data_IF_793011675554
#
_entry.id   IF_793011675554
#
_cell.length_a   1.000
_cell.length_b   1.000
_cell.length_c   1.000
_cell.angle_alpha   90.00
_cell.angle_beta   90.00
_cell.angle_gamma   90.00
#
_symmetry.space_group_name_H-M   'P 1'
#
loop_
_entity.id
_entity.type
_entity.pdbx_description
1 polymer ?
#
# COMPACT_ATOMS: atom_id res chain seq x y z
N UNK A 1 -40.99 36.49 58.51
CA UNK A 1 -40.35 36.04 58.27
C UNK A 1 -40.21 35.77 56.84
N UNK A 2 -39.87 36.22 55.60
CA UNK A 2 -39.73 36.61 54.64
C UNK A 2 -38.23 35.85 54.02
N UNK A 3 -38.13 34.85 53.16
CA UNK A 3 -36.99 34.35 52.40
C UNK A 3 -37.56 34.30 51.13
N UNK A 4 -36.77 35.58 50.53
CA UNK A 4 -36.94 35.20 48.46
C UNK A 4 -36.33 34.08 47.93
N UNK A 5 -37.06 33.62 47.16
CA UNK A 5 -36.10 32.26 46.40
C UNK A 5 -35.76 33.18 45.29
N UNK A 6 -34.18 33.20 44.54
CA UNK A 6 -33.66 33.42 43.84
C UNK A 6 -33.64 32.75 42.54
N UNK A 7 -34.43 32.58 42.02
CA UNK A 7 -34.25 32.07 40.29
C UNK A 7 -33.11 32.25 39.51
N UNK A 8 -32.46 31.42 39.43
CA UNK A 8 -31.04 31.03 38.49
C UNK A 8 -31.08 30.87 37.18
N UNK A 9 -31.21 31.87 36.44
CA UNK A 9 -31.23 31.79 34.63
C UNK A 9 -29.63 31.37 34.36
N UNK A 10 -29.83 30.49 34.09
CA UNK A 10 -28.20 29.51 33.48
C UNK A 10 -28.38 29.67 31.68
N UNK A 11 -27.75 30.46 31.30
CA UNK A 11 -27.87 30.97 30.11
C UNK A 11 -27.02 30.10 29.16
N UNK A 12 -27.48 29.56 28.86
CA UNK A 12 -26.45 28.26 27.56
C UNK A 12 -26.30 28.94 26.75
N UNK A 13 -24.48 29.75 26.73
CA UNK A 13 -23.97 30.56 24.80
C UNK A 13 -23.66 29.41 24.40
N UNK A 14 -24.14 28.66 22.99
CA UNK A 14 -23.32 27.80 22.11
C UNK A 14 -22.54 28.89 21.26
N UNK A 15 -21.24 28.59 21.89
CA UNK A 15 -19.97 29.37 21.11
C UNK A 15 -19.67 28.82 19.92
N UNK A 16 -20.08 29.08 18.69
CA UNK A 16 -19.91 28.35 17.43
C UNK A 16 -18.22 28.95 17.11
N UNK A 17 -16.95 28.17 17.45
CA UNK A 17 -15.80 28.48 16.97
C UNK A 17 -15.21 28.56 15.59
N UNK A 18 -14.55 29.38 14.33
CA UNK A 18 -14.38 29.23 13.08
C UNK A 18 -13.30 28.12 13.29
N UNK A 19 -13.22 27.38 12.79
CA UNK A 19 -12.30 25.98 12.72
C UNK A 19 -11.05 26.72 10.97
N UNK A 20 -10.10 27.38 11.13
CA UNK A 20 -9.46 27.45 10.51
C UNK A 20 -8.93 26.16 9.66
N UNK A 21 -9.75 25.53 8.80
CA UNK A 21 -8.51 24.47 7.77
C UNK A 21 -7.05 24.94 7.37
N UNK A 22 -6.32 24.69 7.76
CA UNK A 22 -5.23 24.23 7.56
C UNK A 22 -5.12 23.51 6.25
N UNK A 23 -4.93 23.75 5.19
CA UNK A 23 -4.90 22.86 3.91
C UNK A 23 -3.55 22.40 4.10
N UNK A 24 -2.69 21.38 4.51
CA UNK A 24 -1.79 20.72 4.83
C UNK A 24 -1.45 20.66 2.94
N UNK A 25 -0.49 20.54 2.57
CA UNK A 25 0.11 20.22 1.58
C UNK A 25 0.11 18.59 0.92
N UNK A 26 -0.86 17.94 0.28
CA UNK A 26 -0.96 16.35 -0.20
C UNK A 26 0.24 16.68 -0.61
N UNK A 27 1.67 16.57 -0.02
CA UNK A 27 2.37 15.26 -0.69
C UNK A 27 2.10 14.00 -1.48
N UNK A 28 1.85 14.38 -2.65
CA UNK A 28 1.79 13.33 -3.84
C UNK A 28 3.09 12.17 -3.59
N UNK A 29 2.50 11.43 -2.69
CA UNK A 29 3.56 10.45 -1.97
C UNK A 29 3.92 9.37 -3.03
N UNK A 30 5.01 9.19 -4.10
CA UNK A 30 4.87 8.47 -5.62
C UNK A 30 4.55 6.87 -4.72
N UNK A 31 5.20 6.47 -5.67
CA UNK A 31 5.81 4.64 -5.66
C UNK A 31 6.42 4.77 -3.99
N UNK A 32 7.18 5.45 -3.50
CA UNK A 32 8.14 5.60 -2.35
C UNK A 32 7.62 5.91 -1.55
N UNK A 33 6.14 6.00 -1.16
CA UNK A 33 5.36 6.33 -0.21
C UNK A 33 5.68 5.32 1.40
N UNK A 34 5.06 5.70 2.41
CA UNK A 34 4.45 4.57 2.94
C UNK A 34 3.54 3.14 3.02
N UNK A 35 4.32 1.95 2.63
CA UNK A 35 3.03 0.94 2.75
C UNK A 35 1.83 0.62 3.29
N UNK A 36 0.54 0.90 2.60
CA UNK A 36 -0.44 0.23 4.07
C UNK A 36 -0.69 -1.18 4.39
N UNK A 37 0.49 -1.86 3.82
CA UNK A 37 0.19 -3.45 4.62
C UNK A 37 1.78 -3.51 5.37
N UNK A 38 1.89 -4.55 6.02
CA UNK A 38 2.56 -5.05 6.89
C UNK A 38 3.66 -6.46 6.25
N UNK A 39 5.15 -6.21 5.93
CA UNK A 39 5.55 -7.28 5.39
C UNK A 39 6.56 -7.69 6.74
N UNK A 40 6.11 -9.17 7.22
CA UNK A 40 7.17 -9.60 8.44
C UNK A 40 8.11 -11.16 7.65
N UNK A 41 8.85 -11.48 8.70
CA UNK A 41 9.67 -12.99 8.24
C UNK A 41 8.66 -13.92 7.92
N UNK A 42 7.11 -13.95 8.02
CA UNK A 42 6.41 -14.75 7.63
C UNK A 42 5.60 -14.57 6.79
N UNK A 43 5.57 -13.13 6.61
CA UNK A 43 4.53 -13.32 5.52
C UNK A 43 4.01 -11.40 4.96
N UNK A 44 2.95 -11.73 4.72
CA UNK A 44 2.48 -10.23 3.98
C UNK A 44 1.30 -10.37 4.76
N UNK A 45 0.68 -9.20 5.84
CA UNK A 45 -0.68 -8.50 6.12
C UNK A 45 -1.24 -7.98 5.51
N UNK A 46 -1.64 -7.16 5.10
CA UNK A 46 -3.31 -6.57 4.75
C UNK A 46 -4.03 -5.56 5.60
N UNK A 47 -3.93 -4.35 5.82
CA UNK A 47 -4.60 -3.74 6.92
C UNK A 47 -5.84 -4.12 7.05
N UNK A 48 -6.67 -4.06 8.15
CA UNK A 48 -7.74 -4.47 8.90
C UNK A 48 -9.11 -4.25 7.86
N UNK A 49 -9.90 -4.99 7.62
CA UNK A 49 -11.11 -5.01 6.65
C UNK A 49 -10.42 -5.04 5.30
N UNK A 50 -9.21 -5.16 4.60
CA UNK A 50 -8.52 -5.39 3.26
C UNK A 50 -8.63 -6.77 3.69
N UNK A 51 -8.87 -7.38 2.16
CA UNK A 51 -8.42 -8.97 1.74
C UNK A 51 -7.46 -9.32 0.18
N UNK A 52 -7.28 -10.00 0.32
CA UNK A 52 -6.61 -10.11 -1.35
C UNK A 52 -8.27 -10.62 -2.51
N UNK A 53 -8.06 -9.33 -3.45
CA UNK A 53 -9.57 -9.95 -4.36
C UNK A 53 -9.27 -10.83 -5.53
N UNK A 54 -9.83 -11.43 -5.74
CA UNK A 54 -10.14 -12.38 -7.08
C UNK A 54 -9.62 -11.73 -8.08
N UNK A 55 -8.43 -12.04 -8.64
CA UNK A 55 -8.03 -11.85 -9.81
C UNK A 55 -6.41 -10.71 -10.03
N UNK A 56 -6.66 -10.39 -8.37
CA UNK A 56 -5.43 -9.61 -7.71
C UNK A 56 -4.17 -10.12 -7.85
N UNK A 57 -2.92 -10.36 -7.22
CA UNK A 57 -1.73 -10.39 -7.15
C UNK A 57 -0.29 -9.98 -6.07
N UNK A 58 0.66 -10.96 -5.90
CA UNK A 58 1.30 -9.90 -4.95
C UNK A 58 2.93 -10.53 -5.47
N UNK A 59 3.69 -9.97 -6.00
CA UNK A 59 4.77 -10.00 -6.17
C UNK A 59 6.21 -9.53 -5.51
N UNK A 60 7.23 -10.62 -5.47
CA UNK A 60 8.37 -9.78 -4.17
C UNK A 60 9.57 -10.57 -5.00
N UNK A 61 10.21 -9.31 -4.53
CA UNK A 61 11.85 -9.46 -4.06
C UNK A 61 12.73 -9.98 -3.17
N UNK A 62 13.50 -10.99 -3.58
CA UNK A 62 13.88 -11.93 -2.10
C UNK A 62 15.36 -12.48 -2.44
N UNK A 63 16.14 -12.30 -1.43
CA UNK A 63 17.53 -13.09 -1.72
C UNK A 63 17.56 -14.52 -0.50
N UNK A 64 18.20 -15.39 -1.28
CA UNK A 64 18.71 -16.45 -0.57
C UNK A 64 20.27 -16.73 -0.69
N UNK A 65 20.70 -16.75 0.47
CA UNK A 65 22.30 -17.24 0.37
C UNK A 65 23.07 -15.84 -0.61
N UNK A 66 22.71 -14.64 0.09
CA UNK A 66 22.98 -13.49 -0.69
C UNK A 66 22.26 -13.43 -2.08
N UNK A 67 22.26 -14.31 -2.94
CA UNK A 67 21.46 -14.48 -4.60
C UNK A 67 20.15 -13.90 -4.24
N UNK A 68 19.84 -12.86 -5.62
CA UNK A 68 18.19 -12.20 -5.81
C UNK A 68 17.61 -13.26 -6.67
N UNK A 69 15.84 -13.73 -6.51
CA UNK A 69 15.08 -13.99 -7.04
C UNK A 69 13.73 -13.48 -6.88
N UNK A 70 13.16 -13.88 -7.52
CA UNK A 70 11.94 -13.30 -7.69
C UNK A 70 10.94 -14.54 -7.75
N UNK A 71 9.65 -13.94 -6.97
CA UNK A 71 7.80 -14.67 -7.13
C UNK A 71 7.24 -14.07 -7.31
N UNK A 72 6.28 -14.75 -7.92
CA UNK A 72 4.64 -13.79 -7.83
C UNK A 72 3.60 -14.66 -7.89
N UNK A 73 2.43 -14.53 -7.07
CA UNK A 73 1.08 -14.95 -7.19
C UNK A 73 -0.05 -14.35 -7.73
N UNK A 74 -0.62 -15.28 -8.27
CA UNK A 74 -1.66 -14.33 -9.16
C UNK A 74 -3.18 -15.44 -8.11
N UNK A 75 -4.50 -14.45 -7.71
CA UNK A 75 -5.29 -15.07 -6.64
C UNK A 75 -6.33 -14.65 -7.75
N UNK A 76 -7.09 -16.38 -8.00
CA UNK A 76 -8.03 -16.48 -9.14
C UNK A 76 -8.94 -17.70 -8.25
N UNK A 77 -10.40 -17.79 -8.15
CA UNK A 77 -10.88 -18.93 -7.91
C UNK A 77 -11.18 -19.65 -8.96
N UNK A 78 -11.37 -19.28 -10.30
CA UNK A 78 -11.27 -19.90 -11.39
C UNK A 78 -10.62 -21.46 -11.25
N UNK A 79 -11.11 -22.24 -11.79
CA UNK A 79 -9.74 -23.67 -12.31
C UNK A 79 -9.57 -24.33 -11.42
N UNK A 80 -10.02 -24.24 -10.18
CA UNK A 80 -9.21 -24.79 -8.51
C UNK A 80 -7.86 -24.53 -8.72
N UNK A 81 -7.43 -22.99 -9.18
CA UNK A 81 -5.77 -23.10 -8.45
C UNK A 81 -5.85 -22.65 -7.18
N UNK A 82 -4.28 -23.59 -6.98
CA UNK A 82 -4.27 -23.50 -5.26
C UNK A 82 -4.09 -21.89 -4.33
N UNK A 83 -4.19 -20.68 -4.94
CA UNK A 83 -4.05 -19.36 -5.05
C UNK A 83 -5.30 -19.15 -4.31
N UNK A 84 -6.45 -19.84 -5.39
CA UNK A 84 -7.76 -19.24 -5.00
C UNK A 84 -7.90 -19.27 -3.37
N UNK A 85 -7.39 -20.17 -2.52
CA UNK A 85 -7.63 -20.19 -1.05
C UNK A 85 -7.41 -18.72 -0.30
N UNK A 86 -6.20 -18.14 -1.18
CA UNK A 86 -6.24 -16.53 -0.25
C UNK A 86 -7.12 -15.84 -0.72
N UNK A 87 -8.26 -15.56 -1.64
CA UNK A 87 -9.37 -14.77 -2.41
C UNK A 87 -9.80 -14.75 -1.00
N UNK A 88 -10.19 -13.37 -0.26
CA UNK A 88 -10.90 -13.04 0.65
C UNK A 88 -9.98 -13.07 2.09
N UNK A 89 -8.65 -13.68 1.89
CA UNK A 89 -7.99 -13.70 3.18
C UNK A 89 -7.20 -12.38 3.28
N UNK A 90 -6.33 -12.15 4.30
CA UNK A 90 -5.94 -10.82 4.62
C UNK A 90 -4.34 -11.25 4.74
N UNK A 91 -3.99 -12.46 4.67
CA UNK A 91 -2.61 -12.86 4.90
C UNK A 91 -2.30 -13.73 4.18
N UNK A 92 -0.67 -13.51 3.28
CA UNK A 92 -0.67 -14.49 2.40
C UNK A 92 0.92 -14.94 2.84
N UNK A 93 1.10 -16.49 3.71
CA UNK A 93 2.38 -16.96 4.07
C UNK A 93 3.67 -16.64 2.66
N UNK A 94 4.84 -16.76 3.03
CA UNK A 94 6.04 -16.51 2.38
C UNK A 94 6.07 -17.97 1.83
N UNK A 95 5.95 -19.14 2.56
CA UNK A 95 6.03 -20.36 2.42
C UNK A 95 5.47 -21.07 0.90
N UNK A 96 4.42 -20.13 0.42
CA UNK A 96 3.86 -20.46 -1.14
C UNK A 96 4.91 -20.03 -2.10
N UNK A 97 5.51 -19.01 -1.62
CA UNK A 97 6.60 -18.53 -2.71
C UNK A 97 7.66 -18.68 -2.83
N UNK A 98 8.60 -18.97 -1.76
CA UNK A 98 9.64 -19.27 -1.43
C UNK A 98 10.00 -20.56 -0.66
N UNK A 99 10.40 -21.57 -1.83
CA UNK A 99 11.12 -23.06 -1.08
C UNK A 99 12.51 -23.02 -0.62
N UNK A 100 12.82 -21.69 0.55
CA UNK A 100 13.60 -22.05 1.03
C UNK A 100 12.91 -21.13 2.93
N UNK A 101 14.32 -21.84 3.71
CA UNK A 101 14.41 -21.58 4.94
C UNK A 101 14.79 -20.22 5.68
N UNK A 102 15.64 -19.97 4.88
CA UNK A 102 16.57 -18.95 5.56
C UNK A 102 17.04 -17.52 4.39
N UNK A 103 16.08 -16.30 4.26
CA UNK A 103 15.68 -15.97 3.07
C UNK A 103 15.96 -14.62 3.74
N UNK A 104 15.78 -13.28 2.74
CA UNK A 104 15.17 -11.75 3.45
C UNK A 104 14.04 -11.10 1.41
N UNK A 105 13.05 -10.89 2.25
CA UNK A 105 12.07 -10.00 1.30
C UNK A 105 12.83 -8.72 1.41
N UNK A 106 13.05 -8.42 -0.18
CA UNK A 106 13.59 -6.97 -0.07
C UNK A 106 12.81 -5.97 -0.89
N UNK A 107 12.07 -6.60 -1.76
CA UNK A 107 10.79 -5.91 -2.48
C UNK A 107 9.37 -6.42 -2.47
N UNK A 108 8.37 -5.69 -2.11
CA UNK A 108 7.00 -6.11 -2.36
C UNK A 108 6.01 -5.61 -2.94
N UNK A 109 5.03 -5.93 -3.89
CA UNK A 109 3.77 -5.10 -4.60
C UNK A 109 3.34 -5.98 -4.66
N UNK A 110 2.15 -5.79 -4.32
CA UNK A 110 0.67 -5.65 -4.18
C UNK A 110 -0.45 -5.10 -5.01
N UNK A 111 -1.68 -5.87 -6.09
CA UNK A 111 -1.79 -5.00 -7.04
C UNK A 111 -3.25 -4.05 -6.49
N UNK A 112 -3.38 -4.01 -5.60
CA UNK A 112 -3.74 -3.41 -4.82
C UNK A 112 -4.02 -1.90 -4.90
N UNK A 113 -2.73 -1.74 -4.15
CA UNK A 113 -1.65 -0.54 -3.80
C UNK A 113 -0.53 0.41 -4.62
N UNK A 114 -0.57 1.15 -5.10
CA UNK A 114 0.72 2.03 -6.05
C UNK A 114 1.85 1.81 -4.84
N UNK A 115 1.97 1.52 -3.81
CA UNK A 115 3.36 1.48 -2.82
C UNK A 115 3.18 0.53 -2.76
N UNK A 116 5.39 0.18 -3.18
CA UNK A 116 6.07 -0.90 -3.22
C UNK A 116 6.73 -1.06 -2.20
N UNK A 117 6.77 -2.17 -1.17
CA UNK A 117 7.93 -2.05 -0.24
C UNK A 117 9.01 -2.01 -0.53
N UNK A 118 10.68 -1.65 -0.05
CA UNK A 118 11.92 -1.77 -0.43
C UNK A 118 11.82 -0.76 -1.86
N UNK A 119 11.07 -0.10 -2.58
CA UNK A 119 11.48 1.45 -3.31
C UNK A 119 11.77 2.39 -2.41
N UNK A 120 11.19 2.40 -1.66
CA UNK A 120 11.30 3.96 -0.27
C UNK A 120 12.45 3.10 0.43
N UNK A 121 13.56 2.71 0.19
CA UNK A 121 14.88 2.16 1.14
C UNK A 121 14.39 1.71 2.15
N UNK A 122 13.39 1.07 2.35
CA UNK A 122 13.11 -0.16 3.50
C UNK A 122 14.09 -0.88 3.73
N UNK A 123 14.47 -1.26 4.84
CA UNK A 123 15.25 -2.10 5.30
C UNK A 123 14.66 -3.62 5.17
N UNK A 124 15.52 -4.88 4.27
CA UNK A 124 14.79 -6.13 3.84
C UNK A 124 14.07 -7.01 5.32
N UNK A 125 13.76 -7.63 5.11
CA UNK A 125 12.71 -8.39 6.03
C UNK A 125 13.10 -10.00 6.42
N UNK A 126 14.05 -10.50 7.01
CA UNK A 126 14.99 -11.66 6.96
C UNK A 126 14.34 -12.73 7.59
N UNK A 127 14.09 -13.73 7.71
CA UNK A 127 13.85 -15.04 8.58
C UNK A 127 15.19 -14.89 9.71
N UNK A 128 14.97 -15.15 10.77
CA UNK A 128 15.93 -15.06 11.67
C UNK A 128 16.17 -13.90 12.50
N UNK A 129 15.80 -12.95 11.91
CA UNK A 129 15.88 -11.50 12.70
C UNK A 129 14.99 -11.42 13.33
N UNK A 130 15.20 -11.52 14.77
CA UNK A 130 14.08 -11.59 15.89
C UNK A 130 13.55 -9.84 15.61
N UNK A 131 12.32 -9.94 15.74
CA UNK A 131 12.04 -8.28 15.45
C UNK A 131 13.21 -7.43 16.72
N UNK A 132 14.11 -6.86 16.53
CA UNK A 132 14.11 -6.27 17.51
C UNK A 132 13.25 -4.83 17.94
N UNK A 133 13.34 -4.43 19.45
CA UNK A 133 12.11 -3.94 20.14
C UNK A 133 11.53 -2.80 18.85
N UNK A 134 10.37 -2.96 18.69
CA UNK A 134 10.40 -1.97 17.66
C UNK A 134 10.30 -0.54 19.03
N UNK A 135 10.98 0.71 18.09
CA UNK A 135 11.47 1.86 18.84
C UNK A 135 9.94 1.90 18.99
N UNK A 136 9.45 2.34 20.48
CA UNK A 136 8.44 3.17 20.91
C UNK A 136 8.49 4.41 20.83
N UNK A 137 8.23 4.80 19.86
CA UNK A 137 8.01 6.49 19.79
C UNK A 137 7.30 6.99 21.12
N UNK A 138 7.91 6.97 22.07
CA UNK A 138 7.44 7.80 23.03
C UNK A 138 7.18 9.14 22.58
N UNK A 139 5.91 9.52 23.23
CA UNK A 139 5.23 10.46 22.50
C UNK A 139 5.95 11.38 23.23
N UNK A 140 6.46 12.39 22.38
CA UNK A 140 7.14 13.85 22.81
C UNK A 140 5.98 14.79 23.43
N UNK A 141 6.19 15.00 24.90
CA UNK A 141 5.39 15.87 25.57
C UNK A 141 5.21 17.05 24.98
N UNK A 142 3.84 16.78 24.77
CA UNK A 142 3.33 18.38 24.13
C UNK A 142 3.70 19.18 24.90
N UNK A 143 4.07 20.45 24.44
CA UNK A 143 5.03 21.72 25.06
C UNK A 143 3.69 22.42 25.33
N UNK A 144 3.28 23.10 26.74
CA UNK A 144 2.28 23.83 27.47
C UNK A 144 1.84 24.67 26.17
N UNK A 145 0.46 24.96 26.26
CA UNK A 145 0.32 25.91 25.16
C UNK A 145 -0.24 27.26 26.17
N UNK A 146 0.82 28.14 25.74
CA UNK A 146 0.52 29.62 26.27
C UNK A 146 -0.66 30.15 26.67
N UNK A 147 -1.08 30.25 27.79
CA UNK A 147 -2.62 31.15 27.89
C UNK A 147 -2.64 32.54 27.33
N UNK A 148 -3.72 32.38 26.01
CA UNK A 148 -3.83 33.72 25.62
C UNK A 148 -4.80 35.07 26.46
N UNK A 149 -4.17 36.51 26.49
CA UNK A 149 -4.85 37.03 26.77
C UNK A 149 -6.23 37.40 25.82
N UNK A 150 -7.26 38.24 27.03
CA UNK A 150 -8.87 38.55 25.99
C UNK A 150 -8.62 39.48 25.66
N UNK A 151 -8.83 39.56 23.90
CA UNK A 151 -8.73 40.72 23.24
C UNK A 151 -10.48 41.15 22.99
N UNK A 152 -11.03 42.66 23.22
CA UNK A 152 -12.53 43.18 22.87
C UNK A 152 -13.17 43.06 21.68
N UNK A 153 -14.05 43.04 22.16
CA UNK A 153 -15.17 42.91 20.82
C UNK A 153 -15.52 44.21 20.15
N UNK A 154 -15.82 43.74 18.86
CA UNK A 154 -16.56 45.14 18.15
C UNK A 154 -17.82 44.88 17.32
N UNK A 155 -18.84 44.60 17.35
CA UNK A 155 -20.03 45.49 16.16
C UNK A 155 -20.36 43.98 15.12
N UNK A 156 -21.56 44.15 14.97
CA UNK A 156 -22.01 43.16 13.56
C UNK A 156 -22.95 43.97 12.75
N UNK A 157 -22.83 43.64 11.32
CA UNK A 157 -23.49 44.07 10.34
C UNK A 157 -22.90 43.15 8.93
N UNK A 158 -23.98 42.20 8.19
CA UNK A 158 -25.30 42.67 7.78
C UNK A 158 -25.45 42.33 6.36
N UNK A 159 -26.55 41.33 5.34
CA UNK A 159 -26.77 41.23 4.58
C UNK A 159 -26.14 39.83 4.26
N UNK A 160 -26.86 38.98 3.93
CA UNK A 160 -28.34 38.36 2.86
C UNK A 160 -27.60 38.65 1.47
N UNK A 161 -27.82 37.55 1.34
CA UNK A 161 -27.98 37.25 -0.51
C UNK A 161 -27.35 35.55 -0.86
N UNK A 162 -28.73 35.31 -1.53
CA UNK A 162 -28.46 33.49 -2.24
C UNK A 162 -28.36 34.40 -3.79
N UNK A 163 -28.25 33.41 -4.79
CA UNK A 163 -28.96 32.22 -5.55
C UNK A 163 -27.76 30.87 -5.64
N UNK A 164 -28.37 30.10 -6.38
CA UNK A 164 -29.61 29.11 -7.30
C UNK A 164 -28.68 29.69 -8.61
N UNK A 165 -27.96 28.52 -8.92
CA UNK A 165 -28.07 27.87 -10.70
C UNK A 165 -27.47 26.42 -10.28
N UNK A 166 -27.45 25.27 -11.56
CA UNK A 166 -28.44 24.72 -12.47
C UNK A 166 -27.62 23.47 -12.95
N UNK A 167 -28.36 22.82 -12.83
CA UNK A 167 -27.88 21.71 -13.95
C UNK A 167 -27.13 21.30 -15.36
N UNK A 168 -25.73 21.11 -15.03
CA UNK A 168 -25.06 21.17 -16.79
C UNK A 168 -24.91 19.23 -16.90
N UNK A 169 -25.34 18.59 -18.05
CA UNK A 169 -24.95 17.61 -18.97
C UNK A 169 -24.83 18.10 -20.17
N UNK A 170 -24.21 17.82 -20.96
CA UNK A 170 -23.79 16.84 -21.64
C UNK A 170 -22.69 16.77 -22.34
N UNK A 171 -21.56 15.32 -22.49
CA UNK A 171 -20.79 15.32 -23.71
C UNK A 171 -20.31 14.19 -24.05
N UNK A 172 -21.50 13.71 -25.18
CA UNK A 172 -21.23 12.07 -25.34
C UNK A 172 -20.16 12.90 -26.78
N UNK A 173 -18.74 12.30 -26.77
CA UNK A 173 -17.86 12.44 -27.99
C UNK A 173 -17.23 11.50 -28.08
N UNK A 174 -17.91 10.86 -29.37
CA UNK A 174 -17.20 9.58 -30.35
C UNK A 174 -15.47 10.28 -30.61
N UNK A 175 -14.75 9.59 -30.05
CA UNK A 175 -13.26 9.98 -30.52
C UNK A 175 -13.15 8.29 -30.83
N UNK A 176 -13.02 8.07 -32.24
CA UNK A 176 -11.71 8.07 -33.44
C UNK A 176 -10.90 7.30 -32.78
N UNK A 177 -11.15 5.43 -33.81
CA UNK A 177 -9.91 4.23 -34.01
C UNK A 177 -8.95 5.42 -34.74
N UNK A 178 -7.72 5.58 -33.93
CA UNK A 178 -6.09 5.79 -34.83
C UNK A 178 -5.18 5.94 -33.49
N UNK A 179 -4.65 4.80 -32.84
CA UNK A 179 -3.18 5.17 -32.55
C UNK A 179 -2.98 3.59 -32.44
N UNK A 180 -2.82 2.51 -32.97
CA UNK A 180 -1.87 1.24 -32.63
C UNK A 180 -0.41 1.52 -32.32
N UNK A 181 0.78 2.01 -31.83
CA UNK A 181 1.62 2.77 -32.03
C UNK A 181 2.39 1.08 -32.04
N UNK A 182 2.51 0.44 -33.12
CA UNK A 182 3.35 -0.78 -33.58
C UNK A 182 4.96 -0.02 -32.96
N UNK A 183 5.58 -0.31 -31.89
CA UNK A 183 6.93 -0.56 -31.68
C UNK A 183 7.32 -1.43 -31.86
N UNK A 184 7.30 -1.66 -33.15
CA UNK A 184 8.26 -2.69 -34.14
C UNK A 184 9.75 -1.85 -33.97
N UNK A 185 10.75 -2.33 -32.21
CA UNK A 185 11.87 -2.00 -32.56
C UNK A 185 12.59 -3.15 -33.42
N UNK A 186 14.06 -2.50 -33.71
CA UNK A 186 14.76 -3.42 -34.84
C UNK A 186 15.25 -4.78 -33.56
N UNK A 187 14.70 -6.00 -33.68
CA UNK A 187 15.24 -7.27 -32.97
C UNK A 187 16.74 -7.01 -33.92
N UNK A 188 17.76 -6.39 -33.23
CA UNK A 188 19.09 -6.74 -33.70
C UNK A 188 19.37 -8.39 -33.66
N UNK A 189 19.76 -8.67 -34.50
CA UNK A 189 19.91 -10.13 -34.62
C UNK A 189 21.74 -10.29 -33.50
N UNK A 190 21.85 -10.75 -32.43
CA UNK A 190 22.63 -10.46 -32.44
C UNK A 190 23.23 -12.53 -31.93
N UNK A 191 23.40 -12.90 -32.95
CA UNK A 191 24.63 -13.79 -32.32
C UNK A 191 23.97 -15.60 -32.02
N UNK A 192 23.95 -15.90 -33.42
CA UNK A 192 24.63 -17.95 -33.15
C UNK A 192 25.85 -17.73 -32.90
N UNK A 193 26.00 -17.79 -31.36
CA UNK A 193 27.57 -19.22 -31.28
C UNK A 193 27.19 -19.83 -30.20
N UNK A 194 27.68 -21.02 -30.06
CA UNK A 194 27.70 -22.24 -29.66
C UNK A 194 27.21 -21.91 -28.00
N UNK A 195 26.53 -23.42 -27.42
CA UNK A 195 27.83 -24.64 -27.09
C UNK A 195 26.90 -25.72 -27.40
N UNK A 196 27.10 -26.60 -28.25
CA UNK A 196 27.26 -28.21 -28.67
C UNK A 196 27.75 -28.51 -27.55
N UNK A 197 27.11 -28.91 -26.32
CA UNK A 197 27.38 -29.67 -25.38
C UNK A 197 27.11 -30.43 -24.50
N UNK A 198 25.57 -30.05 -24.46
CA UNK A 198 24.19 -30.06 -23.69
C UNK A 198 23.77 -32.24 -23.90
N UNK A 199 24.09 -32.42 -25.29
CA UNK A 199 23.15 -33.70 -25.47
C UNK A 199 23.66 -35.07 -25.87
N UNK A 200 25.09 -35.20 -25.48
CA UNK A 200 25.91 -36.10 -24.51
C UNK A 200 25.81 -36.35 -23.81
N UNK A 201 24.98 -36.46 -22.66
CA UNK A 201 25.23 -37.02 -21.12
C UNK A 201 23.74 -37.34 -20.75
N UNK A 202 22.35 -37.51 -21.94
CA UNK A 202 21.83 -38.39 -21.44
C UNK A 202 21.75 -39.55 -21.87
N UNK A 203 22.86 -40.38 -23.02
CA UNK A 203 22.91 -41.72 -23.09
C UNK A 203 23.67 -42.69 -22.10
N UNK A 204 24.56 -41.93 -21.51
CA UNK A 204 25.38 -42.58 -20.10
C UNK A 204 24.98 -43.34 -19.46
N UNK A 205 23.57 -42.60 -18.92
CA UNK A 205 23.11 -43.13 -17.42
C UNK A 205 22.38 -44.63 -17.30
N UNK A 206 22.03 -45.03 -18.86
CA UNK A 206 21.09 -46.39 -18.64
C UNK A 206 21.83 -47.75 -18.69
N UNK A 207 22.84 -48.32 -18.37
CA UNK A 207 24.11 -49.00 -18.09
C UNK A 207 24.35 -49.42 -16.85
N UNK A 208 23.61 -49.07 -15.54
CA UNK A 208 24.06 -49.77 -14.38
C UNK A 208 22.43 -50.49 -13.72
N UNK A 209 22.11 -50.62 -13.93
CA UNK A 209 20.74 -51.64 -13.62
C UNK A 209 20.68 -53.06 -13.92
N UNK A 210 22.01 -54.04 -13.65
CA UNK A 210 21.49 -55.24 -13.54
C UNK A 210 22.36 -55.51 -12.29
N UNK A 211 22.03 -56.21 -11.23
CA UNK A 211 22.02 -56.81 -10.32
C UNK A 211 20.90 -57.38 -9.69
#
# INVERSE_FOLDING_TARGET
MRVSSAASRVATTLAVAPALLLAAPAAASGSDGQVPYEVTAEGLTLPDGATFPDGGHVNIKYTVDGAESSAGIHFETLNDQPSGQYVGASFLPWAELIDATSYCVTWVQVSEYDQHFGEGGQQPVCTGDEPGPTPTTEPTPADPTPSAEPTPSATPGGATGAPSESPGTPTEGDAELAATGSMAGPVTAFAALLIAAGVTLVVLGRKTKRR
#
